data_IF_820942315654
#
_entry.id   IF_820942315654
#
_cell.length_a   1.000
_cell.length_b   1.000
_cell.length_c   1.000
_cell.angle_alpha   90.00
_cell.angle_beta   90.00
_cell.angle_gamma   90.00
#
_symmetry.space_group_name_H-M   'P 1'
#
loop_
_entity.id
_entity.type
_entity.pdbx_description
1 polymer ?
#
# COMPACT_ATOMS: atom_id res chain seq x y z
N UNK A 1 -12.28 8.42 10.84
CA UNK A 1 -11.88 7.18 9.55
C UNK A 1 -11.92 5.48 9.84
N UNK A 2 -12.85 5.26 8.66
CA UNK A 2 -13.04 3.64 8.99
C UNK A 2 -11.76 2.67 8.34
N UNK A 3 -10.98 1.79 8.58
CA UNK A 3 -10.39 1.03 8.47
C UNK A 3 -10.94 -0.56 7.82
N UNK A 4 -10.93 -0.26 6.27
CA UNK A 4 -11.54 -1.49 5.62
C UNK A 4 -10.56 -2.60 5.54
N UNK A 5 -10.38 -3.89 6.02
CA UNK A 5 -9.00 -4.56 5.20
C UNK A 5 -10.38 -5.69 4.14
N UNK A 6 -10.08 -5.29 2.84
CA UNK A 6 -10.56 -6.03 1.90
C UNK A 6 -10.61 -7.66 1.35
N UNK A 7 -10.10 -8.00 2.72
CA UNK A 7 -9.95 -9.91 2.50
C UNK A 7 -10.50 -10.14 3.94
N UNK A 8 -10.93 -9.14 4.84
CA UNK A 8 -11.46 -9.47 6.35
C UNK A 8 -12.50 -8.54 6.28
N UNK A 9 -13.99 -9.02 6.00
CA UNK A 9 -15.28 -8.29 5.60
C UNK A 9 -15.70 -7.74 7.21
N UNK A 10 -15.36 -8.88 8.09
CA UNK A 10 -15.86 -8.76 9.66
C UNK A 10 -15.38 -7.86 10.05
N UNK A 11 -14.25 -7.01 9.76
CA UNK A 11 -13.38 -6.04 10.53
C UNK A 11 -14.07 -4.81 9.88
N UNK A 12 -14.64 -4.55 8.58
CA UNK A 12 -14.88 -3.38 8.23
C UNK A 12 -16.53 -3.54 8.43
N UNK A 13 -17.12 -4.28 9.02
CA UNK A 13 -18.41 -4.47 9.83
C UNK A 13 -18.23 -3.88 11.21
N UNK A 14 -17.47 -4.59 11.92
CA UNK A 14 -17.25 -3.98 13.38
C UNK A 14 -16.71 -2.33 13.30
N UNK A 15 -16.35 -1.82 12.15
CA UNK A 15 -16.08 -0.65 12.31
C UNK A 15 -17.28 0.49 11.93
N UNK A 16 -17.93 0.05 10.98
CA UNK A 16 -19.11 0.84 10.71
C UNK A 16 -20.61 0.09 11.62
N UNK A 17 -20.30 -0.68 12.78
CA UNK A 17 -21.66 -0.68 14.03
C UNK A 17 -20.59 0.42 15.14
N UNK A 18 -19.45 0.39 14.95
CA UNK A 18 -18.74 1.29 15.70
C UNK A 18 -19.24 2.87 15.40
N UNK A 19 -18.83 2.94 14.30
CA UNK A 19 -18.95 4.77 13.83
C UNK A 19 -20.50 4.88 13.62
N UNK A 20 -21.54 3.86 13.22
CA UNK A 20 -22.82 4.06 13.14
C UNK A 20 -23.08 3.07 14.17
N UNK A 21 -23.88 3.38 15.26
CA UNK A 21 -24.54 2.63 16.15
C UNK A 21 -25.61 2.61 16.02
N UNK A 22 -26.77 3.17 15.61
CA UNK A 22 -28.16 3.63 15.16
C UNK A 22 -28.12 2.62 13.37
N UNK A 23 -27.22 1.81 12.68
CA UNK A 23 -27.61 1.50 11.49
C UNK A 23 -27.93 -0.36 12.16
N UNK A 24 -29.20 -0.44 11.66
CA UNK A 24 -29.69 -2.06 11.40
C UNK A 24 -28.54 -2.93 11.28
N UNK A 25 -28.15 -4.08 12.04
CA UNK A 25 -26.94 -5.10 11.71
C UNK A 25 -26.76 -5.45 10.17
N UNK A 26 -28.28 -5.65 9.57
CA UNK A 26 -28.08 -5.89 7.92
C UNK A 26 -28.02 -4.85 7.13
N UNK A 27 -28.33 -3.48 7.55
CA UNK A 27 -27.86 -1.87 6.56
C UNK A 27 -25.85 -2.30 7.23
N UNK A 28 -25.81 -2.35 8.39
CA UNK A 28 -24.63 -2.01 8.59
C UNK A 28 -23.63 -3.50 7.72
N UNK A 29 -24.24 -4.12 7.42
CA UNK A 29 -23.47 -5.67 6.66
C UNK A 29 -23.11 -4.95 4.72
N UNK A 30 -24.85 -4.37 4.72
CA UNK A 30 -24.70 -4.41 3.49
C UNK A 30 -23.63 -3.12 3.17
N UNK A 31 -23.68 -1.96 3.86
CA UNK A 31 -22.53 -0.95 3.70
C UNK A 31 -20.78 -1.72 3.55
N UNK A 32 -21.27 -2.30 4.80
CA UNK A 32 -19.18 -3.15 4.61
C UNK A 32 -18.65 -3.65 3.44
N UNK A 33 -19.83 -4.98 2.77
CA UNK A 33 -19.69 -5.62 1.93
C UNK A 33 -19.78 -4.26 0.66
N UNK A 34 -20.29 -3.54 0.28
CA UNK A 34 -20.78 -2.13 -0.41
C UNK A 34 -18.86 -1.35 -0.39
N UNK A 35 -18.51 -1.13 0.66
CA UNK A 35 -17.30 -0.84 0.63
C UNK A 35 -15.90 -1.40 0.65
N UNK A 36 -15.95 -2.28 0.82
CA UNK A 36 -15.15 -3.40 0.57
C UNK A 36 -14.95 -3.37 -1.02
N UNK A 37 -16.17 -3.74 -1.71
CA UNK A 37 -16.50 -3.72 -3.39
C UNK A 37 -15.88 -2.24 -3.89
N UNK A 38 -16.28 -0.94 -3.53
CA UNK A 38 -15.37 0.17 -3.68
C UNK A 38 -13.76 0.57 -3.79
N UNK A 39 -13.30 -0.43 -2.96
CA UNK A 39 -11.81 -0.87 -2.65
C UNK A 39 -11.30 -1.69 -3.79
N UNK A 40 -11.94 -3.03 -4.08
CA UNK A 40 -11.65 -3.99 -5.09
C UNK A 40 -11.55 -3.60 -6.33
N UNK A 41 -12.48 -3.42 -6.59
CA UNK A 41 -12.48 -2.52 -8.26
C UNK A 41 -12.38 -1.13 -7.95
N UNK A 42 -11.54 -0.81 -7.16
CA UNK A 42 -10.53 0.64 -7.59
C UNK A 42 -10.83 1.20 -9.23
N UNK A 43 -11.32 2.51 -9.40
CA UNK A 43 -10.88 2.77 -10.88
C UNK A 43 -8.97 3.21 -10.71
N UNK A 44 -8.07 3.20 -11.82
CA UNK A 44 -7.44 3.68 -11.96
C UNK A 44 -7.11 4.72 -12.61
N UNK A 45 -6.14 5.52 -11.80
CA UNK A 45 -5.95 6.94 -12.39
C UNK A 45 -4.82 7.46 -12.99
N UNK A 46 -4.18 7.71 -14.49
CA UNK A 46 -3.07 7.60 -14.89
C UNK A 46 -3.28 8.96 -15.48
N UNK A 47 -2.04 9.49 -15.53
CA UNK A 47 -2.42 10.93 -16.77
C UNK A 47 -3.63 11.59 -16.69
N UNK A 48 -4.15 11.81 -15.39
CA UNK A 48 -5.05 12.18 -15.36
C UNK A 48 -6.38 11.69 -16.18
N UNK A 49 -6.48 10.53 -16.75
CA UNK A 49 -7.57 9.80 -17.65
C UNK A 49 -7.80 8.85 -16.30
N UNK A 50 -9.24 8.13 -15.93
CA UNK A 50 -9.62 7.42 -15.36
C UNK A 50 -10.08 5.62 -16.02
N UNK A 51 -9.68 5.05 -16.22
CA UNK A 51 -9.70 3.49 -16.41
C UNK A 51 -10.36 2.36 -14.89
N UNK A 52 -11.33 1.98 -15.94
CA UNK A 52 -12.28 0.77 -15.36
C UNK A 52 -11.05 -0.91 -15.05
N UNK A 53 -11.31 -1.49 -14.57
CA UNK A 53 -11.32 -3.25 -14.65
C UNK A 53 -11.88 -3.91 -14.40
N UNK A 54 -12.60 -5.21 -15.55
CA UNK A 54 -11.07 -5.68 -16.37
C UNK A 54 -11.41 -4.78 -18.23
N UNK A 55 -12.30 -3.39 -18.03
CA UNK A 55 -12.39 -3.29 -19.79
C UNK A 55 -11.73 -2.32 -19.80
N UNK A 56 -10.55 -1.20 -19.26
CA UNK A 56 -9.86 -0.89 -20.13
C UNK A 56 -8.17 -1.34 -19.81
N UNK A 57 -8.42 -2.61 -19.38
CA UNK A 57 -6.69 -2.96 -19.29
C UNK A 57 -5.83 -3.11 -20.30
N UNK A 58 -6.23 -2.96 -21.60
CA UNK A 58 -5.22 -2.57 -22.90
C UNK A 58 -4.98 -1.01 -22.92
N UNK A 59 -5.73 -0.30 -22.50
CA UNK A 59 -6.27 1.21 -22.54
C UNK A 59 -4.48 1.58 -21.55
N UNK A 60 -4.93 1.23 -20.32
CA UNK A 60 -4.05 1.77 -19.50
C UNK A 60 -2.65 1.24 -19.54
N UNK A 61 -2.57 0.14 -19.92
CA UNK A 61 -1.10 -0.90 -20.72
C UNK A 61 -0.24 0.04 -21.31
N UNK A 62 -1.16 0.40 -22.41
CA UNK A 62 -0.62 1.79 -23.97
C UNK A 62 -0.27 2.54 -23.40
N UNK A 63 -1.12 3.44 -22.45
CA UNK A 63 -0.90 4.95 -21.64
C UNK A 63 0.72 4.61 -20.76
N UNK A 64 0.88 3.39 -20.07
CA UNK A 64 2.06 3.07 -19.89
C UNK A 64 3.27 2.93 -20.43
N UNK A 65 3.36 2.75 -21.94
CA UNK A 65 4.62 2.41 -22.59
C UNK A 65 5.61 3.74 -22.77
N UNK A 66 5.06 4.66 -23.15
CA UNK A 66 5.66 5.91 -22.75
C UNK A 66 6.63 5.79 -21.52
N UNK A 67 6.23 6.09 -20.15
CA UNK A 67 6.43 6.98 -18.92
C UNK A 67 7.50 5.30 -18.92
N UNK A 68 7.57 3.80 -19.04
CA UNK A 68 8.26 2.65 -18.87
C UNK A 68 9.53 2.58 -19.94
N UNK A 69 9.25 3.36 -20.87
CA UNK A 69 10.29 3.82 -21.99
C UNK A 69 11.25 4.48 -21.12
N UNK A 70 10.82 5.81 -20.97
CA UNK A 70 11.45 6.69 -20.61
C UNK A 70 12.71 6.59 -19.28
N UNK A 71 11.57 5.76 -18.25
CA UNK A 71 12.51 4.89 -16.95
C UNK A 71 13.75 3.88 -17.35
N UNK A 72 13.16 2.91 -18.56
CA UNK A 72 13.87 2.44 -18.84
C UNK A 72 15.47 2.71 -19.63
N UNK A 73 15.63 4.21 -20.27
CA UNK A 73 16.19 4.85 -20.56
C UNK A 73 17.13 5.50 -19.73
N UNK A 74 16.70 6.04 -18.52
CA UNK A 74 16.92 6.40 -17.14
C UNK A 74 17.94 5.58 -16.84
N UNK A 75 17.28 4.07 -16.85
CA UNK A 75 18.26 3.10 -16.08
C UNK A 75 19.24 2.66 -16.99
N UNK A 76 19.19 3.11 -18.13
CA UNK A 76 20.36 2.55 -18.78
C UNK A 76 21.03 3.35 -19.06
N UNK A 77 21.11 4.77 -18.61
CA UNK A 77 21.83 5.99 -18.83
C UNK A 77 22.99 6.01 -17.77
N UNK A 78 22.35 5.42 -16.65
CA UNK A 78 22.99 5.63 -15.16
C UNK A 78 23.53 4.23 -14.80
N UNK A 79 23.07 2.94 -15.24
CA UNK A 79 23.83 1.63 -15.68
C UNK A 79 25.80 1.35 -16.09
N UNK A 80 26.16 1.09 -15.40
CA UNK A 80 27.54 0.98 -15.26
C UNK A 80 28.03 0.50 -16.47
N UNK A 81 28.15 0.81 -17.38
CA UNK A 81 28.36 -0.07 -18.74
C UNK A 81 29.63 -0.63 -18.66
N UNK A 82 30.10 -1.84 -18.19
CA UNK A 82 30.64 -2.88 -18.18
C UNK A 82 31.09 -3.59 -16.54
N UNK A 83 30.82 -4.69 -16.45
CA UNK A 83 30.80 -5.52 -15.60
C UNK A 83 31.89 -5.51 -14.68
N UNK A 84 31.49 -5.79 -13.28
CA UNK A 84 31.89 -6.65 -11.74
C UNK A 84 30.86 -7.20 -11.64
N UNK A 85 31.22 -8.81 -11.31
CA UNK A 85 30.16 -8.94 -10.65
C UNK A 85 29.56 -9.51 -9.07
N UNK A 86 29.92 -8.38 -9.17
CA UNK A 86 29.29 -8.24 -7.55
C UNK A 86 28.67 -6.57 -7.46
N UNK A 87 28.20 -6.21 -8.27
CA UNK A 87 27.31 -4.81 -8.67
C UNK A 87 26.41 -4.81 -6.90
N UNK A 88 25.91 -3.59 -6.59
CA UNK A 88 25.12 -3.73 -5.46
C UNK A 88 24.38 -3.79 -5.69
N UNK A 89 23.29 -3.96 -5.20
CA UNK A 89 21.47 -3.86 -5.40
C UNK A 89 20.65 -3.02 -5.95
N UNK A 90 20.78 -2.66 -7.29
CA UNK A 90 20.53 -1.72 -7.96
C UNK A 90 19.19 -1.56 -7.83
N UNK A 91 18.87 -0.21 -6.80
CA UNK A 91 17.20 0.21 -6.20
C UNK A 91 15.94 0.10 -6.84
N UNK A 92 14.98 -0.67 -7.24
CA UNK A 92 13.69 -1.49 -8.26
C UNK A 92 13.27 0.41 -8.23
N UNK A 93 13.10 1.00 -9.96
CA UNK A 93 12.41 1.85 -10.13
C UNK A 93 10.76 1.63 -9.71
N UNK A 94 10.03 2.49 -9.23
CA UNK A 94 8.81 1.93 -9.10
C UNK A 94 7.76 3.40 -9.57
N UNK A 95 6.94 2.77 -10.85
CA UNK A 95 5.86 3.31 -11.84
C UNK A 95 4.50 3.08 -10.82
N UNK A 96 4.06 4.07 -10.47
CA UNK A 96 2.96 4.20 -9.62
C UNK A 96 1.84 4.35 -10.63
N UNK A 97 0.73 3.38 -10.65
CA UNK A 97 -0.47 3.97 -10.65
C UNK A 97 -1.37 4.38 -9.55
N UNK A 98 -1.96 5.55 -9.70
CA UNK A 98 -3.06 5.98 -8.66
C UNK A 98 -4.25 5.15 -8.85
N UNK A 99 -4.97 4.90 -7.57
CA UNK A 99 -6.52 4.51 -7.32
C UNK A 99 -7.10 5.30 -6.81
N UNK A 100 -8.67 4.98 -7.48
CA UNK A 100 -9.85 5.95 -6.53
C UNK A 100 -10.46 4.92 -6.49
N UNK A 101 -11.10 5.47 -4.89
CA UNK A 101 -12.24 4.27 -4.53
C UNK A 101 -13.61 4.39 -5.66
N UNK A 102 -13.75 3.22 -6.15
CA UNK A 102 -15.07 2.93 -7.03
C UNK A 102 -16.90 3.06 -6.16
N UNK A 103 -17.04 4.16 -6.23
CA UNK A 103 -18.31 4.44 -5.53
C UNK A 103 -19.55 3.54 -6.11
N UNK A 104 -19.66 3.39 -7.70
CA UNK A 104 -20.89 2.76 -8.24
C UNK A 104 -20.69 1.15 -7.99
N UNK A 105 -19.13 0.95 -7.86
CA UNK A 105 -19.19 -0.71 -7.66
C UNK A 105 -19.79 -1.05 -6.71
N UNK A 106 -19.59 -0.19 -5.64
CA UNK A 106 -20.28 -0.49 -3.91
C UNK A 106 -22.33 0.14 -4.04
N UNK A 107 -22.18 1.07 -4.77
CA UNK A 107 -23.82 1.26 -4.65
C UNK A 107 -24.98 -0.15 -5.93
N UNK A 108 -23.68 -0.70 -6.52
CA UNK A 108 -24.67 -1.96 -6.90
C UNK A 108 -25.20 -2.89 -6.06
N UNK A 109 -24.46 -3.21 -5.26
CA UNK A 109 -24.76 -4.33 -4.06
C UNK A 109 -26.26 -3.32 -3.20
N UNK A 110 -26.39 -2.22 -2.74
CA UNK A 110 -27.20 -1.48 -2.68
C UNK A 110 -28.45 -1.18 -2.96
N UNK A 111 -28.69 -1.71 -4.38
CA UNK A 111 -30.22 -1.41 -4.75
C UNK A 111 -31.08 -0.91 -4.78
N UNK A 112 -32.14 -0.08 -4.95
CA UNK A 112 -33.14 0.98 -4.43
C UNK A 112 -32.79 1.24 -3.06
N UNK A 113 -31.79 1.43 -2.36
CA UNK A 113 -31.41 1.59 -0.66
C UNK A 113 -30.85 3.40 -0.99
N UNK A 114 -31.23 3.87 -1.64
CA UNK A 114 -30.28 5.64 -1.76
C UNK A 114 -29.96 6.21 -0.61
N UNK A 115 -30.78 5.58 0.70
CA UNK A 115 -30.23 6.50 2.02
C UNK A 115 -28.64 5.63 2.38
N UNK A 116 -28.80 4.55 2.30
CA UNK A 116 -27.32 3.99 2.13
C UNK A 116 -26.13 4.00 0.93
N UNK A 117 -27.00 4.27 -0.16
CA UNK A 117 -25.73 5.09 -1.35
C UNK A 117 -25.56 6.14 -0.85
N UNK A 118 -26.02 7.12 -0.53
CA UNK A 118 -25.84 8.13 0.60
C UNK A 118 -24.90 7.99 1.53
N UNK A 119 -24.92 7.16 2.69
CA UNK A 119 -24.46 7.16 3.82
C UNK A 119 -22.69 6.35 2.95
N UNK A 120 -23.01 5.73 1.96
CA UNK A 120 -21.57 5.12 1.36
C UNK A 120 -20.61 6.19 1.00
N UNK A 121 -21.47 7.48 0.64
CA UNK A 121 -20.48 8.37 -0.27
C UNK A 121 -20.21 9.35 0.87
N UNK A 122 -21.09 9.10 1.99
CA UNK A 122 -20.30 9.93 2.75
C UNK A 122 -19.16 9.69 3.39
N UNK A 123 -19.48 8.19 3.93
CA UNK A 123 -18.30 7.30 4.56
C UNK A 123 -16.79 7.40 3.48
N UNK A 124 -17.40 7.59 2.41
CA UNK A 124 -16.13 7.74 1.44
C UNK A 124 -15.31 8.92 1.44
N UNK A 125 -16.30 9.74 1.50
CA UNK A 125 -15.78 11.72 1.76
C UNK A 125 -15.08 11.77 2.97
N UNK A 126 -15.50 11.28 3.83
CA UNK A 126 -14.81 11.13 5.27
C UNK A 126 -13.39 10.71 5.27
N UNK A 127 -12.89 10.12 4.24
CA UNK A 127 -11.73 9.26 4.26
C UNK A 127 -11.99 7.63 4.61
N UNK A 128 -11.28 6.97 4.05
CA UNK A 128 -11.20 5.46 4.06
C UNK A 128 -10.29 4.71 4.15
N UNK A 129 -9.47 4.13 4.95
CA UNK A 129 -8.34 3.23 5.30
C UNK A 129 -8.62 2.00 4.46
N UNK A 130 -7.93 1.80 3.34
CA UNK A 130 -7.72 0.16 2.51
C UNK A 130 -7.12 -0.52 3.00
N UNK A 131 -6.71 -1.34 3.83
CA UNK A 131 -5.93 -2.42 3.92
C UNK A 131 -5.99 -3.75 3.31
N UNK A 132 -4.75 -3.80 2.19
CA UNK A 132 -5.40 -4.68 0.96
C UNK A 132 -3.77 -5.60 1.28
N UNK A 133 -3.73 -7.21 0.64
CA UNK A 133 -2.51 -7.63 -0.15
C UNK A 133 -2.84 -7.09 -2.00
N UNK A 134 -0.98 -7.13 -2.45
CA UNK A 134 -1.48 -6.85 -4.08
C UNK A 134 -2.52 -7.50 -4.86
N UNK A 135 -3.04 -9.10 -4.63
CA UNK A 135 -3.67 -10.00 -5.24
C UNK A 135 -5.18 -9.23 -5.16
N UNK A 136 -5.38 -8.50 -4.19
CA UNK A 136 -6.74 -7.95 -3.40
C UNK A 136 -7.12 -6.57 -4.32
N UNK A 137 -6.47 -6.12 -5.19
CA UNK A 137 -6.29 -5.29 -6.22
C UNK A 137 -6.43 -5.48 -7.39
N UNK A 138 -7.73 -5.87 -8.18
CA UNK A 138 -7.73 -5.98 -9.30
C UNK A 138 -6.59 -5.61 -10.23
N UNK A 139 -6.38 -4.39 -9.71
CA UNK A 139 -5.59 -3.94 -11.15
C UNK A 139 -4.31 -4.01 -10.69
N UNK A 140 -3.81 -4.23 -9.79
CA UNK A 140 -2.23 -4.79 -9.43
C UNK A 140 -1.74 -6.63 -10.14
N UNK A 141 -2.71 -7.00 -9.42
CA UNK A 141 -3.36 -8.46 -10.41
C UNK A 141 -2.67 -7.96 -11.77
N UNK A 142 -3.84 -7.30 -12.73
CA UNK A 142 -3.53 -7.41 -13.53
C UNK A 142 -2.48 -6.53 -14.48
N UNK A 143 -1.74 -5.67 -13.81
CA UNK A 143 -0.67 -5.55 -14.34
C UNK A 143 0.72 -5.87 -14.05
N UNK A 144 0.44 -7.05 -12.98
CA UNK A 144 1.52 -7.91 -12.99
C UNK A 144 1.65 -8.69 -14.16
N UNK A 145 0.49 -9.32 -14.52
CA UNK A 145 0.13 -10.21 -15.63
C UNK A 145 0.42 -9.45 -16.92
N UNK A 146 0.53 -8.26 -17.32
CA UNK A 146 0.91 -7.78 -18.71
C UNK A 146 2.22 -8.32 -19.15
N UNK A 147 2.67 -8.82 -20.71
CA UNK A 147 3.11 -8.85 -21.07
C UNK A 147 3.77 -7.87 -21.68
N UNK A 148 4.90 -7.07 -20.46
CA UNK A 148 5.39 -5.73 -21.16
C UNK A 148 6.69 -5.59 -22.25
N UNK A 149 6.98 -6.83 -22.44
CA UNK A 149 7.43 -6.85 -23.55
C UNK A 149 7.06 -6.72 -24.92
N UNK A 150 6.02 -7.50 -25.02
CA UNK A 150 4.60 -7.65 -26.09
C UNK A 150 4.14 -5.97 -26.09
N UNK A 151 4.05 -5.26 -25.26
CA UNK A 151 3.34 -4.00 -25.08
C UNK A 151 4.15 -2.98 -25.47
N UNK A 152 5.16 -3.44 -24.92
CA UNK A 152 6.05 -1.74 -25.36
C UNK A 152 7.43 -2.02 -26.55
N UNK A 153 7.05 -3.18 -27.19
CA UNK A 153 7.81 -3.57 -28.63
C UNK A 153 9.47 -3.48 -28.02
N UNK A 154 9.66 -3.93 -26.46
CA UNK A 154 11.12 -3.59 -26.08
C UNK A 154 11.23 -4.46 -25.38
N UNK A 155 12.25 -4.74 -24.80
CA UNK A 155 12.65 -5.33 -23.34
C UNK A 155 12.82 -5.06 -22.38
N UNK A 156 11.80 -4.70 -21.49
CA UNK A 156 11.84 -3.77 -20.14
C UNK A 156 13.11 -4.38 -19.26
N UNK A 157 13.97 -3.83 -18.42
CA UNK A 157 14.32 -3.82 -17.49
C UNK A 157 13.79 -4.50 -16.22
N UNK A 158 14.29 -5.90 -15.66
CA UNK A 158 13.40 -6.16 -13.98
C UNK A 158 13.88 -5.59 -13.09
N UNK A 159 14.60 -4.11 -13.34
CA UNK A 159 14.15 -3.26 -12.17
C UNK A 159 12.97 -2.39 -11.97
N UNK A 160 12.40 -2.44 -13.18
CA UNK A 160 11.05 -1.40 -12.90
C UNK A 160 10.23 -2.32 -12.47
N UNK A 161 9.71 -1.90 -11.53
CA UNK A 161 8.40 -2.09 -10.79
C UNK A 161 7.35 -1.41 -10.97
N UNK A 162 6.36 -2.30 -11.13
CA UNK A 162 4.80 -1.15 -11.39
C UNK A 162 3.73 -1.57 -10.06
N UNK A 163 3.13 -0.23 -9.55
CA UNK A 163 2.49 -0.78 -7.95
C UNK A 163 1.26 0.58 -8.05
N UNK A 164 0.36 -0.51 -8.07
CA UNK A 164 -1.06 0.68 -7.80
C UNK A 164 -1.60 0.66 -6.40
N UNK A 165 -1.22 2.27 -6.08
CA UNK A 165 -1.74 2.52 -4.73
C UNK A 165 -2.77 3.70 -4.37
N UNK A 166 -3.79 3.59 -3.77
CA UNK A 166 -4.63 4.42 -3.10
C UNK A 166 -4.14 5.71 -3.28
N UNK A 167 -4.50 7.17 -4.09
CA UNK A 167 -3.88 8.50 -3.76
C UNK A 167 -5.04 9.41 -3.92
N UNK A 168 -6.42 9.51 -3.81
CA UNK A 168 -7.20 10.20 -3.71
C UNK A 168 -8.28 9.74 -2.40
N UNK A 169 -8.79 10.47 -2.00
CA UNK A 169 -9.77 10.70 -0.67
C UNK A 169 -9.79 9.22 -0.01
N UNK A 170 -8.91 8.27 -0.39
CA UNK A 170 -8.63 6.98 0.73
C UNK A 170 -7.65 6.95 0.75
N UNK A 171 -6.65 5.91 1.77
CA UNK A 171 -5.33 5.86 2.03
C UNK A 171 -5.24 4.01 1.49
N UNK A 172 -4.34 3.68 0.98
CA UNK A 172 -3.75 2.51 1.25
C UNK A 172 -3.35 2.23 1.46
N UNK A 173 -3.05 0.78 2.50
CA UNK A 173 -1.65 0.16 3.51
C UNK A 173 -1.88 -1.59 3.07
N UNK A 174 -1.22 -1.52 2.26
CA UNK A 174 -0.44 -2.97 2.18
C UNK A 174 0.41 -4.26 2.79
N UNK A 175 -1.21 -4.95 3.10
CA UNK A 175 -0.15 -5.94 3.85
C UNK A 175 0.88 -6.90 3.40
N UNK A 176 2.37 -6.71 4.60
CA UNK A 176 3.58 -7.63 3.85
C UNK A 176 4.36 -6.66 3.36
N UNK A 177 4.32 -5.28 2.92
CA UNK A 177 4.61 -4.08 2.61
C UNK A 177 5.99 -3.82 3.85
N UNK A 178 5.08 -4.04 4.81
CA UNK A 178 5.97 -3.91 6.20
C UNK A 178 7.21 -4.78 6.58
N UNK A 179 7.04 -5.92 5.87
CA UNK A 179 8.38 -6.74 5.83
C UNK A 179 9.67 -6.70 5.19
N UNK A 180 9.52 -5.64 4.45
CA UNK A 180 11.03 -4.63 3.99
C UNK A 180 11.52 -3.93 5.54
N UNK A 181 12.38 -5.11 6.26
CA UNK A 181 13.47 -5.24 7.75
C UNK A 181 13.75 -3.19 7.22
N UNK A 182 13.48 -2.47 7.63
CA UNK A 182 14.16 -0.61 7.97
C UNK A 182 15.23 -1.83 9.10
N UNK A 183 16.23 -1.89 8.48
CA UNK A 183 17.80 -2.28 8.85
C UNK A 183 17.54 -0.80 9.55
N UNK A 184 17.91 -1.58 10.65
CA UNK A 184 17.78 -0.26 11.61
C UNK A 184 19.53 0.21 11.46
N UNK A 185 19.83 1.57 11.77
CA UNK A 185 20.69 2.23 11.22
C UNK A 185 22.16 1.56 11.97
N UNK A 186 22.85 1.27 11.57
CA UNK A 186 24.13 0.66 12.19
C UNK A 186 24.66 1.70 13.31
N UNK A 187 24.38 1.49 15.19
CA UNK A 187 24.66 2.19 15.83
C UNK A 187 25.81 3.29 15.74
N UNK A 188 25.97 4.08 15.09
CA UNK A 188 27.23 5.08 15.15
C UNK A 188 28.10 4.74 16.62
N UNK A 189 29.30 4.36 17.05
CA UNK A 189 30.18 4.30 17.47
C UNK A 189 29.92 6.11 18.25
N UNK A 190 29.57 6.59 18.73
CA UNK A 190 30.39 8.14 19.70
C UNK A 190 29.56 7.45 21.04
N UNK A 191 30.18 8.03 22.01
CA UNK A 191 31.57 8.96 22.23
C UNK A 191 32.40 8.06 23.71
N UNK A 192 33.35 7.78 23.71
CA UNK A 192 33.80 7.46 25.30
C UNK A 192 34.35 8.78 25.84
N UNK A 193 33.69 9.48 26.44
CA UNK A 193 33.73 10.75 27.28
C UNK A 193 33.10 10.50 28.46
N UNK A 194 33.58 9.71 29.32
CA UNK A 194 33.25 9.54 30.58
C UNK A 194 34.33 9.54 31.88
N UNK A 195 35.36 10.67 31.95
CA UNK A 195 36.08 10.46 33.07
C UNK A 195 35.27 10.89 34.78
N UNK A 196 36.02 9.69 35.64
CA UNK A 196 35.49 10.01 36.99
C UNK A 196 34.38 9.54 37.53
N UNK A 197 34.27 8.78 38.68
CA UNK A 197 35.31 8.47 39.67
C UNK A 197 34.45 6.97 40.51
N UNK A 198 35.56 6.54 41.55
CA UNK A 198 35.55 5.77 42.28
C UNK A 198 34.36 6.26 43.20
N UNK A 199 33.72 5.21 44.42
CA UNK A 199 34.57 4.67 45.29
C UNK A 199 33.77 3.62 45.60
N UNK A 200 34.92 2.56 46.17
CA UNK A 200 35.49 1.19 46.77
C UNK A 200 34.12 1.33 47.89
N UNK A 201 33.98 -0.13 48.24
CA UNK A 201 32.98 -0.30 49.29
C UNK A 201 33.43 -0.64 50.41
N UNK A 202 33.12 -0.70 51.39
CA UNK A 202 33.13 -1.27 52.71
C UNK A 202 34.25 -1.23 54.08
N UNK A 203 33.53 0.01 54.87
CA UNK A 203 33.97 0.01 56.41
C UNK A 203 33.06 -1.05 57.01
N UNK A 204 34.11 -2.37 57.03
CA UNK A 204 33.93 -2.73 58.93
C UNK A 204 32.68 -3.00 60.04
N UNK A 205 32.46 -4.19 59.60
CA UNK A 205 32.32 -5.08 61.70
C UNK A 205 32.62 -6.17 61.22
N UNK A 206 33.53 -6.32 62.40
CA UNK A 206 34.08 -7.43 62.93
C UNK A 206 33.61 -7.40 64.86
N UNK A 207 32.95 -8.26 65.18
CA UNK A 207 32.78 -9.10 66.21
C UNK A 207 32.16 -10.16 66.55
N UNK A 208 32.47 -11.60 66.50
CA UNK A 208 33.18 -12.01 67.77
C UNK A 208 32.27 -12.64 68.81
N UNK A 209 31.78 -13.60 69.51
CA UNK A 209 31.33 -14.08 70.14
C UNK A 209 29.87 -15.01 69.88
N UNK A 210 29.68 -16.32 69.41
CA UNK A 210 29.94 -17.54 70.85
C UNK A 210 29.84 -18.80 69.93
#
# INVERSE_FOLDING_TARGET
MITCHLTKLETALDQIKKTHPKLKPADAALIASALSLTGRHAIAIYDGEQYRCPEDYEKLSKAMVGQLHMVQEGIDNTAPKKVLKTAPEEEPVVVTVGLMPNLAAGERILEGRDELKAKLSDILTDGVEFVYSGIDILWQWSLDRVNWSTVSDSELSRRIKIKASFTEGAVGIEMGAAGAKKKAPARAKAAVAAIEEKPEASEEDSDNED
#
